data_IF_309270181851
#
_entry.id   IF_309270181851
#
_cell.length_a   1.000
_cell.length_b   1.000
_cell.length_c   1.000
_cell.angle_alpha   90.00
_cell.angle_beta   90.00
_cell.angle_gamma   90.00
#
_symmetry.space_group_name_H-M   'P 1'
#
loop_
_entity.id
_entity.type
_entity.pdbx_description
1 polymer ?
#
# COMPACT_ATOMS: atom_id res chain seq x y z
N UNK A 1 6.31 7.45 30.15
CA UNK A 1 6.18 7.19 29.16
C UNK A 1 6.29 5.80 28.95
N UNK A 2 5.59 4.72 28.93
CA UNK A 2 5.84 3.48 28.72
C UNK A 2 5.37 3.06 27.11
N UNK A 3 5.52 1.72 26.56
CA UNK A 3 4.56 1.28 25.24
C UNK A 3 3.41 1.78 24.66
N UNK A 4 2.69 1.56 25.86
CA UNK A 4 1.32 2.43 25.72
C UNK A 4 0.85 3.89 25.38
N UNK A 5 1.61 4.73 25.94
CA UNK A 5 1.88 5.92 25.88
C UNK A 5 2.88 6.59 24.63
N UNK A 6 3.54 5.45 24.27
CA UNK A 6 4.44 5.53 22.43
C UNK A 6 3.69 5.42 21.51
N UNK A 7 2.50 4.11 22.00
CA UNK A 7 1.37 4.11 20.90
C UNK A 7 0.73 4.52 21.06
N UNK A 8 -0.05 5.18 22.06
CA UNK A 8 -0.99 6.61 22.02
C UNK A 8 -1.23 7.57 20.91
N UNK A 9 0.65 8.46 21.19
CA UNK A 9 1.14 9.64 20.33
C UNK A 9 1.15 9.17 18.51
N UNK A 10 1.39 7.61 18.59
CA UNK A 10 1.44 7.23 17.25
C UNK A 10 0.05 7.36 16.75
N UNK A 11 -0.70 6.78 17.43
CA UNK A 11 -2.42 7.13 16.95
C UNK A 11 -2.67 8.13 16.79
N UNK A 12 -2.42 9.48 17.89
CA UNK A 12 -2.92 11.12 17.55
C UNK A 12 -2.09 11.52 16.14
N UNK A 13 -1.09 10.95 15.82
CA UNK A 13 -0.15 11.11 14.46
C UNK A 13 -0.50 10.46 13.22
N UNK A 14 -1.35 9.25 13.57
CA UNK A 14 -1.78 8.46 12.37
C UNK A 14 -3.72 9.39 11.92
N UNK A 15 -3.99 10.15 12.81
CA UNK A 15 -4.73 10.91 13.11
C UNK A 15 -4.61 11.71 11.43
N UNK A 16 -3.92 12.51 12.13
CA UNK A 16 -3.23 13.93 10.99
C UNK A 16 -1.70 13.77 10.88
N UNK A 17 -1.42 12.86 10.06
CA UNK A 17 0.21 12.46 9.65
C UNK A 17 0.90 13.57 9.45
N UNK A 18 1.27 14.15 10.26
CA UNK A 18 2.00 15.46 9.95
C UNK A 18 3.66 15.43 10.31
N UNK A 19 4.69 15.23 9.01
CA UNK A 19 6.14 14.81 9.52
C UNK A 19 6.64 13.13 9.99
N UNK A 20 7.80 13.00 10.48
CA UNK A 20 7.94 11.86 11.07
C UNK A 20 7.33 10.99 12.23
N UNK A 21 6.70 10.08 12.00
CA UNK A 21 5.87 9.56 13.59
C UNK A 21 6.51 9.60 14.83
N UNK A 22 6.15 9.70 16.07
CA UNK A 22 6.97 9.93 17.26
C UNK A 22 7.33 9.07 17.38
N UNK A 23 8.62 9.07 18.19
CA UNK A 23 9.65 8.01 18.33
C UNK A 23 9.21 7.73 20.11
N UNK A 24 9.41 6.51 21.12
CA UNK A 24 9.44 6.64 22.41
C UNK A 24 9.90 5.22 22.73
N UNK A 25 9.81 4.88 24.23
CA UNK A 25 10.27 3.79 24.24
C UNK A 25 9.20 2.54 24.27
N UNK A 26 9.41 0.79 24.64
CA UNK A 26 8.41 0.08 24.55
C UNK A 26 8.56 -0.85 26.30
N UNK A 27 9.11 0.01 27.22
CA UNK A 27 8.75 -0.86 28.43
C UNK A 27 7.61 -0.88 28.61
N UNK A 28 7.27 -1.70 29.36
CA UNK A 28 5.98 -2.28 30.58
C UNK A 28 4.77 -2.27 28.81
N UNK A 29 5.48 -3.48 28.24
CA UNK A 29 4.28 -4.15 27.17
C UNK A 29 3.28 -4.73 27.78
N UNK A 30 2.97 -4.77 28.63
CA UNK A 30 1.65 -6.01 29.28
C UNK A 30 0.66 -4.69 29.25
N UNK A 31 1.20 -3.42 29.30
CA UNK A 31 -0.30 -2.52 28.98
C UNK A 31 -0.94 -2.38 28.01
N UNK A 32 -0.28 -2.71 26.70
CA UNK A 32 -0.65 -3.42 25.58
C UNK A 32 -1.52 -4.23 25.63
N UNK A 33 -1.73 -5.37 26.25
CA UNK A 33 -2.33 -6.53 26.42
C UNK A 33 -4.52 -6.13 26.84
N UNK A 34 -4.19 -4.79 27.63
CA UNK A 34 -5.55 -4.46 28.42
C UNK A 34 -5.28 -2.94 28.18
N UNK A 35 -5.37 -2.14 27.19
CA UNK A 35 -5.30 -0.76 27.19
C UNK A 35 -6.17 0.09 27.38
N UNK A 36 -5.46 1.33 28.53
CA UNK A 36 -7.38 2.22 29.17
C UNK A 36 -7.87 2.77 27.67
N UNK A 37 -8.96 3.12 28.17
CA UNK A 37 -10.23 3.31 27.61
C UNK A 37 -9.87 4.05 26.93
N UNK A 38 -8.76 5.55 27.02
CA UNK A 38 -8.90 6.60 25.55
C UNK A 38 -7.70 6.06 24.66
N UNK A 39 -7.12 5.07 25.13
CA UNK A 39 -6.34 4.10 23.69
C UNK A 39 -7.17 3.51 22.91
N UNK A 40 -8.41 2.52 23.64
CA UNK A 40 -10.02 1.99 22.87
C UNK A 40 -10.38 3.10 22.44
N UNK A 41 -11.06 4.26 22.92
CA UNK A 41 -11.37 5.03 21.71
C UNK A 41 -10.59 5.76 20.77
N UNK A 42 -9.64 5.96 21.09
CA UNK A 42 -8.83 6.44 19.79
C UNK A 42 -8.23 5.70 18.91
N UNK A 43 -8.57 4.34 18.92
CA UNK A 43 -8.46 3.04 17.82
C UNK A 43 -9.50 3.32 17.23
N UNK A 44 -11.00 3.17 17.54
CA UNK A 44 -11.71 3.22 17.16
C UNK A 44 -12.22 4.41 15.87
N UNK A 45 -12.42 5.36 16.57
CA UNK A 45 -12.21 6.77 16.34
C UNK A 45 -11.32 7.00 15.00
N UNK A 46 -10.19 6.69 15.33
CA UNK A 46 -8.74 6.32 14.07
C UNK A 46 -9.57 5.49 12.92
N UNK A 47 -10.13 4.38 12.91
CA UNK A 47 -10.91 3.25 12.43
C UNK A 47 -12.35 3.91 11.32
N UNK A 48 -12.84 4.64 12.48
CA UNK A 48 -14.11 5.27 12.20
C UNK A 48 -13.93 6.63 11.32
N UNK A 49 -12.84 7.07 11.07
CA UNK A 49 -12.34 8.81 10.50
C UNK A 49 -11.65 7.75 8.98
N UNK A 50 -11.00 6.68 9.26
CA UNK A 50 -10.36 6.35 8.15
C UNK A 50 -11.09 5.90 7.00
N UNK A 51 -12.31 4.78 7.53
CA UNK A 51 -13.74 4.41 6.94
C UNK A 51 -14.75 5.35 6.27
N UNK A 52 -14.45 6.12 7.26
CA UNK A 52 -14.79 7.58 5.82
C UNK A 52 -14.40 8.07 4.87
N UNK A 53 -13.00 8.28 4.99
CA UNK A 53 -11.94 8.86 4.03
C UNK A 53 -11.83 7.95 3.11
N UNK A 54 -12.12 6.62 2.95
CA UNK A 54 -11.78 5.92 2.16
C UNK A 54 -13.13 5.22 1.37
N UNK A 55 -14.56 5.91 2.18
CA UNK A 55 -15.94 5.22 1.51
C UNK A 55 -16.46 4.12 2.11
N UNK A 56 -15.49 3.53 2.97
CA UNK A 56 -15.95 2.23 3.25
C UNK A 56 -17.68 1.83 3.92
N UNK A 57 -17.98 3.27 3.89
CA UNK A 57 -19.79 3.52 4.64
C UNK A 57 -19.66 3.36 6.53
N UNK A 58 -20.67 3.64 6.86
CA UNK A 58 -21.40 3.39 8.34
C UNK A 58 -22.45 2.38 8.56
N UNK A 59 -22.05 1.16 9.03
CA UNK A 59 -20.71 0.55 9.40
C UNK A 59 -19.89 0.55 8.23
N UNK A 60 -18.40 0.65 8.34
CA UNK A 60 -17.93 0.10 7.23
C UNK A 60 -17.97 -1.25 6.82
N UNK A 61 -17.67 -1.47 5.43
CA UNK A 61 -18.59 -2.71 4.53
C UNK A 61 -19.34 -3.50 5.27
N UNK A 62 -20.82 -2.56 5.88
CA UNK A 62 -21.31 -3.47 6.48
C UNK A 62 -21.42 -4.31 7.77
N UNK A 63 -20.01 -4.13 8.29
CA UNK A 63 -20.08 -4.67 9.14
C UNK A 63 -20.78 -4.60 10.60
N UNK A 64 -21.37 -5.51 11.26
CA UNK A 64 -22.42 -5.09 12.56
C UNK A 64 -21.72 -4.88 13.84
N UNK A 65 -20.53 -5.28 13.96
CA UNK A 65 -19.74 -5.66 15.43
C UNK A 65 -18.15 -4.48 15.37
N UNK A 66 -18.36 -3.32 15.80
CA UNK A 66 -17.32 -2.40 15.78
C UNK A 66 -16.14 -2.44 16.10
N UNK A 67 -15.88 -3.85 16.85
CA UNK A 67 -14.83 -4.88 17.69
C UNK A 67 -13.08 -4.03 17.36
N UNK A 68 -12.49 -3.18 17.19
CA UNK A 68 -11.09 -3.20 16.73
C UNK A 68 -10.13 -3.95 17.50
N UNK A 69 -9.17 -4.82 17.58
CA UNK A 69 -8.29 -5.49 17.88
C UNK A 69 -7.47 -4.70 18.41
N UNK A 70 -6.44 -5.85 19.17
CA UNK A 70 -5.24 -5.09 19.52
C UNK A 70 -4.05 -5.07 18.52
N UNK A 71 -4.51 -5.78 17.41
CA UNK A 71 -2.85 -5.68 16.02
C UNK A 71 -2.91 -4.23 15.61
N UNK A 72 -3.85 -3.32 15.57
CA UNK A 72 -3.65 -1.46 15.47
C UNK A 72 -2.86 -1.10 16.27
N UNK A 73 -2.80 -1.45 17.89
CA UNK A 73 -2.12 -1.06 18.89
C UNK A 73 -0.86 -1.41 18.85
N UNK A 74 -0.38 -2.40 18.80
CA UNK A 74 0.74 -3.61 18.40
C UNK A 74 1.77 -2.46 17.22
N UNK A 75 1.02 -2.60 16.42
CA UNK A 75 1.67 -1.47 15.08
C UNK A 75 2.13 -0.41 15.16
N UNK A 76 1.11 0.60 16.14
CA UNK A 76 1.54 2.00 16.39
C UNK A 76 2.69 1.83 17.23
N UNK A 77 2.75 0.85 18.67
CA UNK A 77 3.58 0.58 19.77
C UNK A 77 4.61 0.32 18.78
N UNK A 78 5.23 -0.60 17.81
CA UNK A 78 6.27 -0.99 16.74
C UNK A 78 6.63 0.02 16.13
N UNK A 79 6.01 1.40 15.30
CA UNK A 79 6.37 2.47 14.80
C UNK A 79 6.53 3.24 15.58
N UNK A 80 6.55 3.69 16.61
CA UNK A 80 6.81 4.63 18.13
C UNK A 80 8.46 4.29 18.28
N UNK A 81 8.40 2.31 18.79
CA UNK A 81 9.77 2.33 18.96
C UNK A 81 10.67 1.68 18.36
N UNK A 82 10.44 2.26 16.89
CA UNK A 82 11.43 2.27 15.95
C UNK A 82 12.85 2.29 16.21
N UNK A 83 12.63 3.10 16.89
CA UNK A 83 14.25 3.04 17.18
C UNK A 83 15.10 1.90 18.11
N UNK A 84 14.10 0.77 18.71
CA UNK A 84 14.48 -0.69 19.35
C UNK A 84 14.26 -1.54 18.63
N UNK A 85 15.01 -1.57 17.37
CA UNK A 85 14.74 -2.52 16.51
C UNK A 85 13.93 -4.26 17.03
N UNK A 86 14.70 -4.93 17.20
CA UNK A 86 14.51 -5.96 18.16
C UNK A 86 12.85 -6.13 18.69
N UNK A 87 12.72 -4.99 19.70
CA UNK A 87 11.15 -5.16 20.40
C UNK A 87 10.10 -4.49 19.67
N UNK A 88 10.58 -3.69 18.80
CA UNK A 88 9.50 -3.13 17.55
C UNK A 88 8.92 -4.16 16.64
N UNK A 89 9.94 -4.85 16.32
CA UNK A 89 10.08 -6.30 15.05
C UNK A 89 8.84 -7.21 15.91
N UNK A 90 9.26 -7.89 17.01
CA UNK A 90 8.36 -8.68 18.06
C UNK A 90 7.03 -8.04 17.96
N UNK A 91 6.64 -6.84 18.38
CA UNK A 91 5.99 -6.28 18.79
C UNK A 91 4.99 -6.16 17.41
N UNK A 92 5.65 -5.79 16.07
CA UNK A 92 4.68 -6.06 15.12
C UNK A 92 4.27 -7.21 14.25
N UNK A 93 5.64 -8.81 14.68
CA UNK A 93 4.75 -9.92 14.56
C UNK A 93 4.17 -10.22 15.28
N UNK A 94 3.48 -9.94 16.24
CA UNK A 94 2.77 -9.90 17.40
C UNK A 94 1.50 -9.45 16.87
N UNK A 95 1.07 -8.57 16.11
CA UNK A 95 0.47 -8.38 15.07
C UNK A 95 -0.56 -9.10 14.38
N UNK A 96 0.54 -9.50 13.62
CA UNK A 96 -0.01 -10.82 12.98
C UNK A 96 -0.57 -12.01 12.95
N UNK A 97 -1.73 -11.99 13.20
CA UNK A 97 -2.90 -12.73 13.21
C UNK A 97 -3.73 -12.86 11.68
N UNK A 98 -3.83 -14.12 11.32
CA UNK A 98 -4.38 -14.80 9.90
C UNK A 98 -5.65 -14.00 10.11
N UNK A 99 -5.35 -13.03 9.02
CA UNK A 99 -6.38 -11.97 7.74
C UNK A 99 -7.33 -12.75 7.47
N UNK A 100 -8.55 -12.93 7.27
CA UNK A 100 -10.00 -13.30 6.84
C UNK A 100 -9.73 -13.76 5.13
N UNK A 101 -9.30 -15.09 5.16
CA UNK A 101 -9.25 -15.44 3.72
C UNK A 101 -10.82 -15.82 2.48
N UNK A 102 -10.74 -15.62 1.24
CA UNK A 102 -11.61 -16.21 1.13
C UNK A 102 -12.63 -17.55 1.26
N UNK A 103 -12.07 -18.55 2.13
CA UNK A 103 -12.37 -19.60 2.34
C UNK A 103 -12.70 -19.56 3.95
N UNK A 104 -12.60 -18.10 4.60
CA UNK A 104 -13.21 -17.69 6.23
C UNK A 104 -13.42 -16.83 6.33
N UNK A 105 -14.56 -16.08 5.29
CA UNK A 105 -14.94 -14.69 5.25
C UNK A 105 -15.90 -14.10 6.74
N UNK A 106 -16.71 -14.85 7.08
CA UNK A 106 -17.45 -14.49 8.24
C UNK A 106 -16.72 -14.10 9.58
N UNK A 107 -15.21 -14.24 9.43
CA UNK A 107 -14.28 -13.77 10.67
C UNK A 107 -13.62 -12.41 10.05
N UNK A 108 -14.48 -11.76 9.01
CA UNK A 108 -13.29 -10.26 8.33
C UNK A 108 -13.92 -9.21 9.73
N UNK A 109 -13.42 -8.85 10.44
CA UNK A 109 -12.93 -7.64 11.58
C UNK A 109 -12.44 -6.29 10.35
N UNK A 110 -13.49 -5.78 9.59
CA UNK A 110 -13.55 -4.99 9.38
C UNK A 110 -12.84 -3.84 9.59
N UNK A 111 -13.20 -3.41 10.81
CA UNK A 111 -12.81 -2.14 11.31
C UNK A 111 -11.83 -2.36 12.28
N UNK A 112 -10.59 -4.03 12.30
CA UNK A 112 -9.56 -3.93 12.90
C UNK A 112 -8.33 -3.85 11.62
N UNK A 113 -9.32 -4.12 10.39
CA UNK A 113 -8.81 -3.94 9.33
C UNK A 113 -8.22 -2.58 8.82
N UNK A 114 -9.18 -1.76 9.10
CA UNK A 114 -9.12 -0.15 8.96
C UNK A 114 -8.25 0.50 9.78
N UNK A 115 -8.34 0.04 10.87
CA UNK A 115 -7.46 0.61 12.40
C UNK A 115 -5.79 0.18 12.08
N UNK A 116 -5.52 -0.95 11.47
CA UNK A 116 -4.05 -1.31 11.14
C UNK A 116 -3.77 -0.69 9.91
N UNK A 117 -4.66 0.06 8.65
CA UNK A 117 -4.30 0.45 7.68
C UNK A 117 -4.34 2.08 8.21
N UNK A 118 -5.29 2.67 9.11
CA UNK A 118 -4.91 3.74 9.59
C UNK A 118 -3.51 4.24 10.14
N UNK A 119 -3.09 3.48 11.05
CA UNK A 119 -1.83 3.65 11.12
C UNK A 119 -0.44 3.24 10.49
N UNK A 120 -0.59 2.16 9.87
CA UNK A 120 0.68 1.61 8.81
C UNK A 120 0.72 2.48 7.17
N UNK A 121 -0.68 2.84 6.55
CA UNK A 121 -0.62 3.66 5.39
C UNK A 121 0.27 4.82 5.28
N UNK A 122 -0.30 5.90 6.54
CA UNK A 122 1.15 7.28 6.39
C UNK A 122 2.51 6.87 7.19
N UNK A 123 2.65 5.61 8.05
CA UNK A 123 3.70 5.36 8.29
C UNK A 123 4.83 4.87 7.16
N UNK A 124 4.42 3.87 6.09
CA UNK A 124 4.89 3.64 4.71
C UNK A 124 5.57 5.18 3.83
N UNK A 125 4.67 5.58 3.53
CA UNK A 125 4.81 7.22 3.15
C UNK A 125 5.82 7.90 3.66
N UNK A 126 5.79 8.08 5.08
CA UNK A 126 6.55 9.03 5.68
C UNK A 126 7.96 8.91 5.99
N UNK A 127 8.01 7.35 6.41
CA UNK A 127 9.14 6.74 6.44
C UNK A 127 10.22 6.17 5.64
N UNK A 128 11.54 6.99 5.24
CA UNK A 128 12.47 7.41 4.22
C UNK A 128 12.15 5.33 3.86
N UNK A 129 12.62 5.22 2.42
CA UNK A 129 12.38 3.91 1.44
C UNK A 129 13.82 3.18 1.50
N UNK A 130 14.22 2.19 2.10
CA UNK A 130 15.76 1.54 2.27
C UNK A 130 16.63 1.68 1.28
N UNK A 131 16.44 2.13 0.07
CA UNK A 131 16.88 2.49 -1.28
C UNK A 131 17.49 3.63 -1.43
N UNK A 132 17.25 4.69 -0.31
CA UNK A 132 17.98 6.46 -0.68
C UNK A 132 18.94 5.82 0.38
N UNK A 133 19.49 5.36 1.45
CA UNK A 133 20.69 5.10 2.23
C UNK A 133 21.79 4.59 1.33
N UNK A 134 21.61 3.49 0.60
CA UNK A 134 22.64 2.50 -0.34
C UNK A 134 22.89 3.31 -1.10
N UNK A 135 22.38 4.14 -1.64
CA UNK A 135 23.16 5.10 -2.75
C UNK A 135 23.87 6.28 -2.73
N UNK A 136 23.86 5.84 -1.09
CA UNK A 136 25.28 7.24 -0.55
C UNK A 136 26.58 6.89 0.14
N UNK A 137 26.46 5.95 0.18
CA UNK A 137 27.65 5.06 0.81
C UNK A 137 28.38 4.04 -0.10
N UNK A 138 27.86 3.95 -1.62
CA UNK A 138 28.63 3.53 -2.08
C UNK A 138 29.66 4.42 -3.14
N UNK A 139 30.80 5.07 -2.38
CA UNK A 139 31.54 5.65 -2.97
C UNK A 139 32.91 6.20 -2.00
N UNK A 140 33.36 4.74 -2.31
CA UNK A 140 34.77 4.38 -1.93
C UNK A 140 35.07 2.81 -2.40
N UNK A 141 36.06 3.18 -3.01
CA UNK A 141 37.04 1.43 -3.26
C UNK A 141 37.68 1.66 -2.44
N UNK A 142 37.85 0.70 -1.48
CA UNK A 142 39.16 -0.30 -0.91
C UNK A 142 39.64 -1.31 -0.65
N UNK A 143 40.59 -2.07 -1.64
CA UNK A 143 41.00 -2.59 -1.95
C UNK A 143 41.22 -3.66 -0.87
N UNK A 144 41.08 -5.17 -1.37
CA UNK A 144 41.42 -6.22 -0.18
C UNK A 144 40.34 -6.86 1.00
N UNK A 145 40.52 -7.48 0.76
CA UNK A 145 40.24 -9.16 1.59
C UNK A 145 39.37 -10.16 1.36
N UNK A 146 40.16 -11.33 0.44
CA UNK A 146 38.83 -12.51 0.45
C UNK A 146 39.48 -13.11 1.89
N UNK A 147 38.45 -13.50 2.23
CA UNK A 147 37.89 -14.85 3.19
C UNK A 147 36.58 -14.74 3.33
N UNK A 148 35.96 -15.74 3.74
CA UNK A 148 35.38 -17.04 4.06
C UNK A 148 33.47 -16.85 3.88
N UNK A 149 33.52 -18.05 3.03
CA UNK A 149 32.28 -18.38 2.89
C UNK A 149 31.26 -18.59 4.20
N UNK A 150 30.56 -17.31 4.63
CA UNK A 150 29.50 -17.09 5.93
C UNK A 150 28.10 -17.28 4.90
N UNK A 151 27.22 -18.45 5.40
CA UNK A 151 25.98 -18.34 4.89
C UNK A 151 25.57 -16.91 4.65
N UNK A 152 24.65 -15.97 4.10
CA UNK A 152 24.30 -14.69 4.26
C UNK A 152 23.73 -14.63 4.98
N UNK A 153 24.09 -13.41 6.02
CA UNK A 153 23.35 -13.30 6.85
C UNK A 153 22.20 -12.66 6.22
N UNK A 154 21.31 -13.32 6.34
CA UNK A 154 19.44 -12.99 5.63
C UNK A 154 19.55 -11.63 6.70
N UNK A 155 20.04 -10.29 6.08
CA UNK A 155 19.87 -8.92 6.79
C UNK A 155 18.17 -8.89 7.27
N UNK A 156 17.76 -8.40 8.44
CA UNK A 156 16.48 -8.12 9.10
C UNK A 156 15.63 -7.87 8.37
N UNK A 157 14.70 -8.27 7.75
CA UNK A 157 13.50 -7.63 6.67
C UNK A 157 13.11 -6.12 7.89
N UNK A 158 13.51 -4.94 6.79
CA UNK A 158 12.85 -3.82 6.93
C UNK A 158 11.19 -3.88 7.70
N UNK A 159 11.76 -2.93 9.00
CA UNK A 159 10.27 -2.58 9.59
C UNK A 159 9.22 -2.46 8.90
N UNK A 160 9.61 -1.70 7.96
CA UNK A 160 8.54 -1.02 6.70
C UNK A 160 7.74 -2.43 6.25
N UNK A 161 8.33 -3.17 5.57
CA UNK A 161 8.09 -4.85 5.01
C UNK A 161 7.19 -5.66 5.96
N UNK A 162 7.38 -5.60 7.24
CA UNK A 162 7.02 -6.14 8.66
C UNK A 162 5.61 -5.31 8.61
N UNK A 163 5.87 -4.19 8.69
CA UNK A 163 4.83 -3.43 8.89
C UNK A 163 3.25 -3.58 7.65
N UNK A 164 3.75 -3.71 6.73
CA UNK A 164 3.01 -4.15 5.76
C UNK A 164 2.24 -5.23 5.51
N UNK A 165 3.40 -6.30 6.19
CA UNK A 165 2.41 -7.70 6.38
C UNK A 165 1.53 -7.94 7.23
N UNK A 166 1.53 -7.48 7.94
CA UNK A 166 0.67 -7.24 9.35
C UNK A 166 -0.83 -5.92 8.73
N UNK A 167 -0.46 -5.45 7.86
CA UNK A 167 -1.78 -4.01 7.32
C UNK A 167 -2.33 -4.78 5.53
N UNK A 168 -3.39 -5.47 5.40
CA UNK A 168 -3.28 -6.01 4.35
C UNK A 168 -4.27 -5.46 3.56
N UNK A 169 -4.71 -4.39 4.22
CA UNK A 169 -5.44 -3.61 3.24
C UNK A 169 -4.55 -2.69 2.73
N UNK A 170 -3.45 -2.06 3.59
CA UNK A 170 -2.32 -1.22 3.24
C UNK A 170 -1.48 -1.90 2.07
N UNK A 171 -1.26 -3.36 2.10
CA UNK A 171 -0.86 -3.93 1.21
C UNK A 171 -1.55 -3.81 -0.17
N UNK A 172 -2.96 -4.02 0.12
CA UNK A 172 -3.81 -4.06 -0.58
C UNK A 172 -3.52 -2.20 -1.71
N UNK A 173 -3.94 -2.06 -0.82
CA UNK A 173 -3.78 -0.17 -1.87
C UNK A 173 -2.71 0.26 -1.85
N UNK A 174 -1.58 -0.04 -1.52
CA UNK A 174 -0.34 0.85 -1.54
C UNK A 174 0.26 -0.58 -2.38
N UNK A 175 1.19 -1.17 -1.72
CA UNK A 175 1.80 -2.46 -2.23
C UNK A 175 2.15 -3.38 -1.35
N UNK A 176 2.45 -4.83 -1.58
CA UNK A 176 2.57 -6.15 -0.74
C UNK A 176 4.26 -5.70 -0.11
N UNK A 177 4.43 -6.10 0.36
CA UNK A 177 5.88 -6.60 1.07
C UNK A 177 6.81 -6.66 0.13
N UNK A 178 8.02 -5.91 -0.13
CA UNK A 178 9.13 -6.48 -1.54
C UNK A 178 9.38 -7.96 -1.58
N UNK A 179 9.59 -8.77 0.09
CA UNK A 179 10.17 -10.04 -0.48
C UNK A 179 8.72 -10.91 -0.79
N UNK A 180 7.78 -10.42 -0.56
CA UNK A 180 5.96 -11.56 -1.41
C UNK A 180 6.08 -10.66 -2.91
N UNK A 181 6.30 -9.69 -3.23
CA UNK A 181 6.55 -9.39 -4.75
C UNK A 181 7.46 -9.88 -5.63
N UNK A 182 8.83 -10.06 -4.82
CA UNK A 182 9.79 -10.39 -5.44
C UNK A 182 10.00 -12.05 -5.48
N UNK A 183 8.47 -12.74 -4.61
CA UNK A 183 8.41 -14.42 -4.87
C UNK A 183 6.98 -14.64 -5.54
N UNK A 184 6.55 -13.54 -6.31
CA UNK A 184 5.17 -13.62 -6.59
C UNK A 184 4.16 -14.20 -5.38
N UNK A 185 4.59 -13.82 -4.10
CA UNK A 185 3.37 -14.50 -3.49
C UNK A 185 2.66 -14.01 -3.12
N UNK A 186 1.60 -12.89 -3.91
CA UNK A 186 1.26 -11.82 -3.57
C UNK A 186 -0.65 -12.44 -3.67
N UNK A 187 -1.36 -13.84 -3.78
CA UNK A 187 -2.16 -14.37 -3.38
C UNK A 187 -2.91 -14.22 -2.35
N UNK A 188 -2.50 -13.36 -0.94
CA UNK A 188 -2.83 -13.13 0.24
C UNK A 188 -3.67 -11.75 0.23
N UNK A 189 -2.99 -10.92 -1.10
CA UNK A 189 -3.73 -9.26 -1.41
C UNK A 189 -4.78 -9.09 -1.86
N UNK A 190 -4.22 -10.55 -3.28
CA UNK A 190 -5.43 -10.55 -4.08
C UNK A 190 -6.74 -10.96 -3.40
N UNK A 191 -6.71 -12.29 -2.54
CA UNK A 191 -7.62 -12.64 -1.92
C UNK A 191 -8.09 -11.31 -1.54
N UNK A 192 -8.15 -11.06 -0.37
CA UNK A 192 -8.54 -9.60 0.24
C UNK A 192 -9.10 -8.21 -0.45
N UNK A 193 -8.88 -8.23 -2.01
CA UNK A 193 -9.10 -7.51 -2.87
C UNK A 193 -10.66 -7.68 -3.24
N UNK A 194 -10.90 -9.28 -3.69
CA UNK A 194 -11.77 -9.87 -4.15
C UNK A 194 -12.28 -9.83 -2.95
N UNK A 195 -12.13 -10.13 -1.74
CA UNK A 195 -13.37 -10.03 -0.49
C UNK A 195 -14.24 -8.80 -0.41
N UNK A 196 -12.83 -7.62 -0.85
CA UNK A 196 -13.68 -6.39 -0.61
C UNK A 196 -14.55 -6.01 -1.83
N UNK A 197 -14.26 -6.82 -3.07
CA UNK A 197 -15.66 -6.78 -4.13
C UNK A 197 -16.91 -7.41 -4.06
N UNK A 198 -16.76 -7.91 -2.76
CA UNK A 198 -18.05 -8.60 -2.05
C UNK A 198 -18.83 -7.89 -1.49
N UNK A 199 -18.22 -6.49 -1.17
CA UNK A 199 -19.20 -5.51 -0.51
C UNK A 199 -18.99 -4.33 -1.63
N UNK A 200 -20.81 -3.78 -1.37
CA UNK A 200 -20.74 -2.72 -2.10
C UNK A 200 -19.71 -1.36 -1.91
N UNK A 201 -19.50 -1.52 -0.76
CA UNK A 201 -18.12 0.14 -0.45
C UNK A 201 -17.17 -0.57 -0.60
N UNK A 202 -16.42 -1.76 -1.00
CA UNK A 202 -15.46 -2.20 -1.31
C UNK A 202 -14.93 -2.30 -2.12
N UNK A 203 -15.79 -2.43 -3.49
CA UNK A 203 -15.43 -1.44 -5.21
C UNK A 203 -15.15 0.06 -4.88
N UNK A 204 -16.02 1.04 -4.02
CA UNK A 204 -15.53 2.01 -3.79
C UNK A 204 -14.22 2.86 -2.89
N UNK A 205 -14.02 1.91 -2.42
CA UNK A 205 -12.55 1.76 -1.16
C UNK A 205 -11.74 1.46 -2.15
N UNK A 206 -11.92 0.43 -3.22
CA UNK A 206 -10.72 -0.02 -3.97
C UNK A 206 -10.49 1.39 -4.83
N UNK A 207 -11.52 1.78 -5.55
CA UNK A 207 -11.31 3.06 -6.83
C UNK A 207 -10.71 3.79 -6.10
N UNK A 208 -11.15 4.30 -4.82
CA UNK A 208 -10.18 5.71 -3.81
C UNK A 208 -9.43 5.52 -4.07
N UNK A 209 -9.05 3.87 -2.97
CA UNK A 209 -7.37 3.93 -3.21
C UNK A 209 -6.22 3.70 -4.16
N UNK A 210 -6.81 3.33 -5.45
CA UNK A 210 -5.99 2.69 -6.70
C UNK A 210 -5.66 4.02 -7.49
N UNK A 211 -6.76 5.13 -7.48
CA UNK A 211 -6.77 6.21 -8.78
C UNK A 211 -5.82 7.03 -8.77
N UNK A 212 -5.28 7.12 -7.43
CA UNK A 212 -4.29 8.33 -6.92
C UNK A 212 -2.86 8.15 -7.53
N UNK A 213 -1.99 9.05 -8.44
CA UNK A 213 -0.70 8.79 -8.99
C UNK A 213 0.21 8.51 -7.44
N UNK A 214 1.40 7.39 -7.51
CA UNK A 214 2.65 7.61 -6.21
C UNK A 214 3.56 7.77 -6.67
N UNK A 215 4.56 8.31 -6.33
CA UNK A 215 6.02 8.28 -6.49
C UNK A 215 6.85 7.20 -6.61
N UNK A 216 6.67 5.89 -5.59
CA UNK A 216 7.10 5.02 -5.36
C UNK A 216 6.47 3.72 -6.99
N UNK A 217 7.54 3.77 -7.56
CA UNK A 217 7.27 2.87 -8.39
C UNK A 217 6.53 1.58 -8.44
N UNK A 218 6.95 0.88 -7.58
CA UNK A 218 6.62 -0.32 -6.76
C UNK A 218 5.05 -0.18 -6.72
N UNK A 219 4.65 0.37 -6.32
CA UNK A 219 2.67 0.96 -5.96
C UNK A 219 2.26 1.00 -7.50
N UNK A 220 2.58 2.00 -7.80
CA UNK A 220 2.22 2.18 -9.62
C UNK A 220 2.25 0.37 -10.54
N UNK A 221 3.20 -0.09 -10.34
CA UNK A 221 3.28 -1.50 -10.89
C UNK A 221 2.29 -2.25 -9.94
N UNK A 222 2.27 -2.58 -9.34
CA UNK A 222 1.22 -3.34 -8.30
C UNK A 222 0.04 -3.18 -8.51
N UNK A 223 -0.34 -1.85 -8.35
CA UNK A 223 -1.50 -1.19 -8.89
C UNK A 223 -1.88 -1.95 -10.41
N UNK A 224 -1.36 -1.44 -11.55
CA UNK A 224 -1.08 -2.33 -12.74
C UNK A 224 -1.64 -3.65 -12.56
N UNK A 225 -0.84 -4.36 -12.00
CA UNK A 225 -1.12 -6.41 -12.17
C UNK A 225 -2.52 -6.07 -11.08
N UNK A 226 -2.75 -5.58 -9.85
CA UNK A 226 -3.93 -5.92 -9.14
C UNK A 226 -5.06 -5.49 -10.14
N UNK A 227 -5.10 -4.82 -10.80
CA UNK A 227 -6.32 -4.30 -11.74
C UNK A 227 -6.52 -5.56 -12.77
N UNK A 228 -5.21 -6.12 -13.57
CA UNK A 228 -5.30 -6.72 -14.77
C UNK A 228 -5.97 -8.03 -14.22
N UNK A 229 -5.52 -8.22 -12.75
CA UNK A 229 -6.32 -10.00 -12.04
C UNK A 229 -7.08 -9.52 -11.45
N UNK A 230 -7.84 -8.46 -11.42
CA UNK A 230 -9.82 -8.43 -10.75
C UNK A 230 -10.06 -8.29 -12.02
N UNK A 231 -9.97 -8.08 -13.03
CA UNK A 231 -10.75 -7.79 -14.22
C UNK A 231 -11.42 -9.06 -14.59
N UNK A 232 -10.67 -10.20 -14.16
CA UNK A 232 -11.92 -11.98 -13.90
C UNK A 232 -13.16 -11.55 -13.15
N UNK A 233 -13.00 -10.48 -12.18
CA UNK A 233 -13.84 -10.63 -10.95
C UNK A 233 -14.81 -9.59 -11.24
N UNK A 234 -14.40 -8.80 -11.31
CA UNK A 234 -14.96 -7.39 -11.88
C UNK A 234 -14.24 -6.24 -12.98
N UNK A 235 -15.05 -6.72 -14.32
CA UNK A 235 -14.70 -5.75 -15.54
C UNK A 235 -14.59 -4.36 -15.47
N UNK A 236 -15.67 -3.91 -14.83
CA UNK A 236 -15.75 -2.49 -14.94
C UNK A 236 -14.98 -1.48 -14.06
N UNK A 237 -14.34 -2.74 -12.68
CA UNK A 237 -13.50 -2.14 -12.04
C UNK A 237 -12.11 -0.89 -12.67
N UNK A 238 -11.88 -1.88 -13.63
CA UNK A 238 -10.65 -0.94 -14.47
C UNK A 238 -10.73 0.26 -14.82
N UNK A 239 -12.27 0.48 -15.61
CA UNK A 239 -13.17 1.41 -16.30
C UNK A 239 -12.90 2.91 -15.08
N UNK A 240 -13.84 2.17 -14.25
CA UNK A 240 -13.74 2.91 -13.01
C UNK A 240 -12.58 3.86 -12.43
N UNK A 241 -11.51 2.76 -12.03
CA UNK A 241 -10.73 3.54 -11.36
C UNK A 241 -9.57 4.30 -12.37
N UNK A 242 -9.61 4.19 -13.64
CA UNK A 242 -9.34 5.14 -14.64
C UNK A 242 -9.96 6.33 -14.94
N UNK A 243 -11.30 6.24 -14.44
CA UNK A 243 -12.41 7.24 -14.42
C UNK A 243 -11.86 8.13 -13.49
N UNK A 244 -11.95 7.92 -12.27
CA UNK A 244 -11.78 8.36 -10.99
C UNK A 244 -10.17 8.93 -11.20
N UNK A 245 -9.11 8.42 -11.94
CA UNK A 245 -8.10 8.87 -11.45
C UNK A 245 -8.31 10.14 -12.71
N UNK A 246 -8.82 10.35 -13.77
CA UNK A 246 -9.03 11.13 -14.18
C UNK A 246 -10.09 12.69 -13.79
N UNK A 247 -10.69 12.43 -13.14
CA UNK A 247 -11.87 13.39 -12.61
C UNK A 247 -11.23 13.72 -11.39
N UNK A 248 -10.66 12.97 -10.38
CA UNK A 248 -9.69 13.56 -9.20
C UNK A 248 -8.77 13.74 -8.96
N UNK A 249 -7.54 13.57 -10.17
CA UNK A 249 -6.04 13.68 -9.94
C UNK A 249 -5.88 13.64 -11.41
N UNK A 250 -6.72 14.60 -12.41
CA UNK A 250 -6.45 14.81 -13.87
C UNK A 250 -4.85 15.18 -13.97
N UNK A 251 -4.83 16.47 -13.08
CA UNK A 251 -3.91 17.56 -13.88
C UNK A 251 -2.38 16.96 -13.18
N UNK A 252 -2.65 16.27 -12.19
CA UNK A 252 -1.52 15.57 -11.40
C UNK A 252 -1.16 14.70 -12.48
N UNK A 253 -2.02 13.52 -13.02
CA UNK A 253 -1.50 12.69 -13.84
C UNK A 253 -1.07 13.25 -15.18
N UNK A 254 -1.27 14.41 -15.87
CA UNK A 254 -1.33 14.92 -16.84
C UNK A 254 -0.06 15.43 -16.86
N UNK A 255 0.31 16.05 -15.07
CA UNK A 255 2.06 16.70 -15.42
C UNK A 255 2.94 15.32 -15.06
N UNK A 256 2.75 14.23 -14.60
CA UNK A 256 3.49 12.74 -14.31
C UNK A 256 3.57 12.30 -15.60
N UNK A 257 2.55 12.41 -16.56
CA UNK A 257 2.58 11.56 -17.98
C UNK A 257 3.30 12.48 -18.75
N UNK A 258 3.23 14.12 -18.35
CA UNK A 258 4.31 14.65 -19.53
C UNK A 258 5.76 14.48 -18.86
N UNK A 259 6.16 14.28 -17.75
CA UNK A 259 7.48 14.21 -17.25
C UNK A 259 7.87 12.65 -17.72
N UNK A 260 7.20 11.95 -17.61
CA UNK A 260 7.73 10.43 -17.96
C UNK A 260 7.35 10.34 -19.40
N UNK A 261 6.88 11.18 -19.78
CA UNK A 261 7.23 10.55 -21.83
C UNK A 261 8.44 11.59 -21.93
N UNK A 262 8.91 12.16 -21.32
CA UNK A 262 10.52 13.42 -21.50
C UNK A 262 11.37 12.62 -21.08
N UNK A 263 11.19 11.92 -19.91
CA UNK A 263 12.58 11.48 -19.46
C UNK A 263 12.52 9.54 -20.42
N UNK A 264 11.47 9.43 -20.29
CA UNK A 264 11.61 8.22 -21.70
C UNK A 264 12.28 8.33 -23.10
N UNK A 265 12.23 9.57 -23.40
CA UNK A 265 12.63 9.92 -24.90
C UNK A 265 14.14 10.35 -24.22
N UNK A 266 14.70 10.47 -23.53
CA UNK A 266 16.70 11.07 -23.03
C UNK A 266 17.25 9.55 -23.57
N UNK A 267 17.89 9.49 -24.06
CA UNK A 267 19.23 8.98 -24.07
C UNK A 267 19.87 7.89 -23.26
N UNK A 268 19.66 6.81 -22.67
CA UNK A 268 19.41 6.48 -21.33
C UNK A 268 18.77 4.93 -21.18
N UNK A 269 19.13 4.39 -19.95
CA UNK A 269 18.54 3.02 -19.48
C UNK A 269 16.87 3.93 -18.90
N UNK A 270 15.98 3.27 -19.29
CA UNK A 270 14.30 3.90 -18.91
C UNK A 270 14.24 3.96 -17.34
N UNK A 271 13.82 5.38 -17.36
CA UNK A 271 13.48 5.65 -15.77
C UNK A 271 12.75 4.57 -15.16
N UNK A 272 12.87 3.89 -14.03
CA UNK A 272 11.61 3.24 -13.62
C UNK A 272 10.63 3.71 -12.86
N UNK A 273 10.74 5.19 -12.71
CA UNK A 273 9.45 6.34 -11.98
C UNK A 273 8.61 6.24 -13.50
N UNK A 274 9.46 6.72 -14.27
CA UNK A 274 8.57 7.02 -16.00
C UNK A 274 7.62 5.60 -16.64
N UNK A 275 8.71 4.50 -16.24
CA UNK A 275 7.86 3.19 -17.10
C UNK A 275 6.75 3.09 -16.16
N UNK A 276 7.11 3.08 -14.74
CA UNK A 276 5.29 2.61 -13.85
C UNK A 276 4.78 3.40 -14.20
N UNK A 277 4.74 4.56 -14.21
CA UNK A 277 3.68 5.45 -14.48
C UNK A 277 2.64 5.32 -15.72
N UNK A 278 3.62 5.16 -16.84
CA UNK A 278 2.77 4.55 -18.14
C UNK A 278 2.14 2.79 -17.78
N UNK A 279 2.85 2.26 -17.11
CA UNK A 279 2.41 0.74 -16.97
C UNK A 279 1.23 1.12 -15.71
N UNK A 280 0.98 1.97 -15.43
CA UNK A 280 -0.18 1.81 -15.01
C UNK A 280 -1.83 1.59 -15.79
N UNK A 281 -1.50 2.09 -17.03
CA UNK A 281 -2.60 2.29 -17.74
C UNK A 281 -3.08 0.95 -18.60
N UNK A 282 -1.89 0.63 -18.60
CA UNK A 282 -1.86 -0.96 -19.19
C UNK A 282 -3.18 -1.93 -19.34
N UNK A 283 -4.00 -2.00 -18.39
CA UNK A 283 -5.20 -2.67 -17.74
C UNK A 283 -5.75 -2.03 -19.08
N UNK A 284 -6.07 -0.88 -18.80
CA UNK A 284 -6.92 -0.16 -19.92
C UNK A 284 -6.61 -0.06 -21.39
N UNK A 285 -5.53 0.17 -21.31
CA UNK A 285 -5.02 -0.38 -22.99
C UNK A 285 -5.37 -1.55 -23.44
N UNK A 286 -5.53 -2.68 -22.63
CA UNK A 286 -5.94 -3.98 -22.92
C UNK A 286 -7.44 -4.16 -23.14
N UNK A 287 -8.11 -3.85 -22.63
CA UNK A 287 -9.61 -3.29 -22.49
C UNK A 287 -9.93 -2.86 -24.10
N UNK A 288 -9.24 -1.61 -24.68
CA UNK A 288 -8.96 -0.89 -25.85
C UNK A 288 -8.89 -1.73 -26.64
N UNK A 289 -8.06 -2.71 -26.67
CA UNK A 289 -7.77 -3.67 -27.80
C UNK A 289 -8.31 -4.37 -28.34
N UNK A 290 -8.76 -4.91 -26.64
CA UNK A 290 -9.84 -6.07 -26.96
C UNK A 290 -11.49 -5.54 -27.21
N UNK A 291 -11.27 -4.87 -27.96
CA UNK A 291 -12.60 -3.94 -28.78
C UNK A 291 -13.82 -2.94 -27.78
N UNK A 292 -13.15 -2.33 -26.48
CA UNK A 292 -14.14 -1.80 -25.42
C UNK A 292 -13.65 -0.08 -26.40
N UNK A 293 -14.68 0.23 -26.97
CA UNK A 293 -14.61 1.58 -27.11
C UNK A 293 -15.17 2.72 -26.10
N UNK A 294 -13.89 3.51 -25.20
CA UNK A 294 -13.88 3.86 -24.38
C UNK A 294 -14.47 5.38 -24.72
N UNK A 295 -14.47 5.78 -25.96
CA UNK A 295 -15.28 7.14 -25.70
C UNK A 295 -16.64 7.05 -25.87
N UNK A 296 -16.91 5.79 -26.26
CA UNK A 296 -18.70 5.67 -25.64
C UNK A 296 -19.45 5.18 -24.17
N UNK A 297 -18.11 4.30 -23.84
CA UNK A 297 -18.78 3.73 -22.61
C UNK A 297 -17.88 4.26 -21.41
N UNK A 298 -17.00 5.26 -21.86
CA UNK A 298 -16.88 6.29 -20.42
C UNK A 298 -16.41 7.91 -21.12
N UNK A 299 -17.08 8.67 -21.54
CA UNK A 299 -16.84 9.51 -21.75
C UNK A 299 -15.56 10.67 -20.74
N UNK A 300 -16.34 10.49 -19.91
CA UNK A 300 -15.65 11.11 -18.80
C UNK A 300 -13.92 10.85 -18.51
N UNK A 301 -13.29 9.50 -19.57
CA UNK A 301 -12.06 9.00 -19.76
C UNK A 301 -11.17 10.08 -20.65
N UNK A 302 -11.30 11.24 -20.94
CA UNK A 302 -10.83 12.09 -22.18
C UNK A 302 -9.76 12.41 -21.31
N UNK A 303 -8.64 12.12 -22.01
CA UNK A 303 -7.46 12.84 -21.88
C UNK A 303 -6.57 11.66 -21.68
N UNK A 304 -6.96 10.62 -21.60
CA UNK A 304 -6.22 9.45 -21.34
C UNK A 304 -5.12 8.98 -23.04
N UNK A 305 -5.42 9.29 -23.75
CA UNK A 305 -4.59 9.78 -25.36
C UNK A 305 -3.15 8.81 -24.86
N UNK A 306 -2.72 9.93 -24.34
CA UNK A 306 -1.50 10.35 -23.97
C UNK A 306 -0.47 8.77 -23.41
N UNK A 307 -0.81 8.57 -22.06
CA UNK A 307 -1.24 7.48 -21.47
C UNK A 307 -1.11 6.05 -22.05
N UNK A 308 -2.18 5.84 -23.16
CA UNK A 308 -2.23 4.82 -24.09
C UNK A 308 -0.90 4.92 -25.41
N UNK A 309 -1.14 6.14 -25.29
CA UNK A 309 0.35 6.22 -26.67
C UNK A 309 1.58 5.51 -26.02
N UNK A 310 2.22 5.87 -24.74
CA UNK A 310 3.21 5.81 -23.73
C UNK A 310 3.00 3.91 -23.66
N UNK A 311 1.80 3.81 -23.18
CA UNK A 311 1.98 1.81 -23.16
C UNK A 311 1.99 1.19 -24.19
N UNK A 312 2.07 1.79 -25.71
CA UNK A 312 2.03 0.82 -26.72
C UNK A 312 3.46 1.31 -27.42
N UNK A 313 4.22 2.34 -27.03
CA UNK A 313 5.05 2.50 -27.74
C UNK A 313 6.20 1.82 -27.02
N UNK A 314 6.19 1.62 -25.67
CA UNK A 314 7.07 0.88 -24.62
C UNK A 314 6.23 -0.60 -24.63
N UNK A 315 5.32 -0.97 -24.78
CA UNK A 315 5.04 -2.69 -25.28
C UNK A 315 4.39 -2.82 -23.98
N UNK A 316 4.04 -2.21 -22.88
CA UNK A 316 3.80 -2.18 -21.58
C UNK A 316 2.67 -3.04 -21.24
N UNK A 317 1.70 -3.45 -22.33
CA UNK A 317 0.74 -4.58 -22.07
C UNK A 317 1.23 -5.87 -21.73
N UNK A 318 2.19 -6.25 -21.94
CA UNK A 318 2.78 -7.77 -21.37
C UNK A 318 3.42 -7.26 -19.96
N UNK A 319 2.47 -8.49 -18.98
CA UNK A 319 2.63 -8.34 -17.75
C UNK A 319 4.40 -9.32 -17.96
N UNK A 320 5.45 -9.06 -17.74
CA UNK A 320 6.71 -9.61 -17.49
C UNK A 320 8.00 -9.23 -18.28
N UNK A 321 7.66 -8.06 -18.89
CA UNK A 321 9.08 -6.96 -19.36
C UNK A 321 9.56 -6.48 -18.46
N UNK A 322 10.60 -7.69 -17.77
CA UNK A 322 11.35 -7.14 -16.66
C UNK A 322 12.61 -6.52 -17.68
#
# INVERSE_FOLDING_TARGET
MNAETTALRVLAWAAEPKGQPPQGPLWDVTALRDPAEPVRTALAELARTTAARLGAGRPPLGEQDPGVGLGALLLAAALGGRGQQDPARRLAEAAEQRFPTPNTPKKARWYDVLARHAVVAPAVVALPMPSDARSRHASAPAVGDAQLLGAPHEEPEPLTDTLLRCSPLTAVLHRPCRSRIRAGATAAERGTATLLLRHPRGRELLITGLCRWSPDPAVLTWRAELLTLLDEHDPELILDVCTAARLRHGDHWNEQLRRAARDLMLEGPADGSALATARFWAPLATKQRNGTDLARVRPLLAGHEQALRLVHTYGLTRAGAR
#
